data_IF_584466048993
#
_entry.id   IF_584466048993
#
_cell.length_a   1.000
_cell.length_b   1.000
_cell.length_c   1.000
_cell.angle_alpha   90.00
_cell.angle_beta   90.00
_cell.angle_gamma   90.00
#
_symmetry.space_group_name_H-M   'P 1'
#
loop_
_entity.id
_entity.type
_entity.pdbx_description
1 polymer ?
#
# COMPACT_ATOMS: atom_id res chain seq x y z
N UNK A 1 24.73 30.30 -1.65
CA UNK A 1 26.09 30.20 -2.47
C UNK A 1 26.61 28.69 -2.58
N UNK A 2 26.12 27.84 -2.83
CA UNK A 2 26.67 26.60 -3.04
C UNK A 2 25.90 25.62 -3.15
N UNK A 3 25.03 25.44 -4.47
CA UNK A 3 24.56 24.24 -5.81
C UNK A 3 25.05 24.49 -6.86
N UNK A 4 25.84 25.64 -7.12
CA UNK A 4 26.60 25.42 -8.44
C UNK A 4 27.73 24.84 -8.35
N UNK A 5 28.86 24.58 -7.23
CA UNK A 5 29.76 23.59 -7.16
C UNK A 5 29.88 22.07 -7.56
N UNK A 6 28.24 21.52 -6.92
CA UNK A 6 28.39 19.97 -6.93
C UNK A 6 28.05 19.99 -8.45
N UNK A 7 27.30 21.05 -9.21
CA UNK A 7 26.74 20.97 -11.21
C UNK A 7 27.73 20.55 -11.62
N UNK A 8 29.30 21.51 -11.21
CA UNK A 8 29.99 21.38 -12.19
C UNK A 8 31.33 20.25 -12.07
N UNK A 9 31.52 19.45 -10.85
CA UNK A 9 31.78 18.39 -10.20
C UNK A 9 31.34 17.06 -11.50
N UNK A 10 29.87 16.88 -11.40
CA UNK A 10 29.55 16.05 -11.96
C UNK A 10 29.91 15.87 -14.04
N UNK A 11 29.29 16.89 -14.27
CA UNK A 11 30.28 17.33 -15.48
C UNK A 11 31.26 16.76 -15.90
N UNK A 12 32.29 16.96 -14.68
CA UNK A 12 33.61 16.37 -15.49
C UNK A 12 34.17 14.31 -15.05
N UNK A 13 33.18 14.38 -14.42
CA UNK A 13 32.82 12.60 -14.29
C UNK A 13 32.37 12.32 -15.59
N UNK A 14 31.52 12.20 -16.29
CA UNK A 14 30.84 11.95 -17.27
C UNK A 14 32.05 12.13 -18.67
N UNK A 15 32.47 13.16 -18.45
CA UNK A 15 33.73 13.46 -19.83
C UNK A 15 34.45 12.63 -19.37
N UNK A 16 35.27 11.75 -18.35
CA UNK A 16 36.22 10.54 -18.28
C UNK A 16 36.10 9.14 -18.27
N UNK A 17 34.65 8.74 -18.97
CA UNK A 17 34.34 7.60 -19.51
C UNK A 17 34.85 6.50 -17.95
N UNK A 18 33.94 6.85 -16.83
CA UNK A 18 34.68 6.23 -15.12
C UNK A 18 33.77 5.70 -14.77
N UNK A 19 32.31 5.59 -15.07
CA UNK A 19 31.21 5.55 -14.71
C UNK A 19 30.10 4.62 -15.34
N UNK A 20 30.07 3.36 -14.87
CA UNK A 20 28.87 2.40 -15.74
C UNK A 20 27.12 3.60 -16.00
N UNK A 21 27.23 3.04 -16.83
CA UNK A 21 26.03 3.85 -17.02
C UNK A 21 24.43 3.70 -16.39
N UNK A 22 24.63 2.56 -15.53
CA UNK A 22 23.11 1.65 -14.58
C UNK A 22 23.84 2.86 -13.25
N UNK A 23 25.02 3.14 -13.14
CA UNK A 23 25.26 3.43 -11.60
C UNK A 23 25.17 5.25 -11.87
N UNK A 24 25.36 5.71 -13.14
CA UNK A 24 24.80 7.25 -13.23
C UNK A 24 23.46 7.50 -13.32
N UNK A 25 22.40 6.28 -13.64
CA UNK A 25 21.38 6.76 -13.22
C UNK A 25 20.59 6.25 -12.37
N UNK A 26 21.33 5.48 -11.51
CA UNK A 26 21.19 5.50 -9.92
C UNK A 26 21.14 6.61 -9.13
N UNK A 27 22.19 7.22 -9.45
CA UNK A 27 22.19 8.36 -9.00
C UNK A 27 21.49 9.58 -9.26
N UNK A 28 21.11 9.83 -10.01
CA UNK A 28 20.26 10.45 -10.93
C UNK A 28 18.70 10.62 -10.22
N UNK A 29 18.57 9.21 -9.93
CA UNK A 29 17.30 8.78 -9.54
C UNK A 29 17.52 9.01 -7.92
N UNK A 30 18.29 8.62 -7.53
CA UNK A 30 18.26 9.05 -5.15
C UNK A 30 18.38 10.92 -5.35
N UNK A 31 19.09 11.13 -6.34
CA UNK A 31 18.93 13.09 -6.23
C UNK A 31 17.79 13.25 -6.84
N UNK A 32 16.95 13.07 -7.31
CA UNK A 32 15.57 12.86 -7.74
C UNK A 32 14.73 12.84 -6.52
N UNK A 33 14.66 11.72 -6.48
CA UNK A 33 14.07 11.07 -5.03
C UNK A 33 14.28 11.92 -3.56
N UNK A 34 15.45 12.32 -3.38
CA UNK A 34 15.32 13.49 -2.04
C UNK A 34 14.74 14.63 -2.46
N UNK A 35 14.90 15.37 -4.10
CA UNK A 35 14.05 16.17 -4.00
C UNK A 35 12.57 16.60 -3.98
N UNK A 36 12.29 15.35 -4.38
CA UNK A 36 10.79 15.02 -4.05
C UNK A 36 9.95 14.57 -2.71
N UNK A 37 11.53 14.48 -1.83
CA UNK A 37 10.95 13.17 -0.90
C UNK A 37 9.79 12.03 -0.83
N UNK A 38 9.83 11.45 -2.47
CA UNK A 38 9.02 10.58 -2.61
C UNK A 38 10.12 8.96 -3.43
N UNK A 39 10.07 7.89 -2.58
CA UNK A 39 11.03 7.31 -3.66
C UNK A 39 10.29 6.57 -4.77
N UNK A 40 10.96 5.99 -5.87
CA UNK A 40 10.14 5.66 -6.84
C UNK A 40 9.26 3.97 -6.82
N UNK A 41 9.87 3.26 -5.66
CA UNK A 41 8.98 1.96 -5.35
C UNK A 41 7.87 2.59 -5.09
N UNK A 42 7.77 3.62 -3.82
CA UNK A 42 6.69 4.35 -3.56
C UNK A 42 5.36 4.33 -4.29
N UNK A 43 6.27 4.97 -5.55
CA UNK A 43 4.97 4.95 -6.76
C UNK A 43 4.55 3.99 -7.55
N UNK A 44 5.59 3.53 -7.65
CA UNK A 44 5.27 1.88 -8.13
C UNK A 44 4.31 0.94 -7.08
N UNK A 45 4.28 1.36 -5.87
CA UNK A 45 3.28 0.15 -4.79
C UNK A 45 1.91 0.46 -4.95
N UNK A 46 1.28 1.57 -5.90
CA UNK A 46 -0.10 2.21 -6.15
C UNK A 46 -1.02 0.79 -6.26
N UNK A 47 -0.79 0.10 -7.30
CA UNK A 47 -1.85 -1.20 -7.25
C UNK A 47 -1.93 -2.19 -5.98
N UNK A 48 -0.53 -2.31 -5.47
CA UNK A 48 -0.54 -3.02 -4.38
C UNK A 48 -1.39 -2.19 -2.67
N UNK A 49 -1.21 -0.89 -2.97
CA UNK A 49 -1.95 -0.05 -1.92
C UNK A 49 -3.46 -0.27 -2.31
N UNK A 50 -4.02 -0.56 -3.30
CA UNK A 50 -5.62 -0.45 -3.38
C UNK A 50 -5.92 -1.45 -3.05
N UNK A 51 -5.46 -2.77 -2.23
CA UNK A 51 -5.97 -3.97 -1.55
C UNK A 51 -6.21 -3.70 -0.89
N UNK A 52 -7.57 -4.54 0.27
CA UNK A 52 -8.46 -4.18 0.97
C UNK A 52 -7.48 -4.76 2.57
N UNK A 53 -7.61 -4.29 3.28
CA UNK A 53 -7.14 -5.01 4.67
C UNK A 53 -7.79 -6.52 4.88
N UNK A 54 -6.78 -7.65 5.38
CA UNK A 54 -7.34 -9.14 5.32
C UNK A 54 -8.48 -8.94 6.82
N UNK A 55 -9.28 -9.55 6.53
CA UNK A 55 -10.17 -10.04 7.46
C UNK A 55 -10.02 -11.29 8.19
N UNK A 56 -10.22 -10.91 9.49
CA UNK A 56 -10.40 -12.18 10.19
C UNK A 56 -11.84 -13.28 9.69
N UNK A 57 -11.51 -14.79 9.79
CA UNK A 57 -12.13 -15.76 8.69
C UNK A 57 -13.93 -15.55 9.35
N UNK A 58 -14.14 -14.82 10.38
CA UNK A 58 -15.26 -15.07 10.71
C UNK A 58 -16.40 -13.27 10.20
N UNK A 59 -15.38 -12.32 9.67
CA UNK A 59 -15.57 -11.10 8.75
C UNK A 59 -15.74 -11.14 7.69
N UNK A 60 -16.46 -10.75 6.57
CA UNK A 60 -16.47 -10.69 5.48
C UNK A 60 -16.77 -9.37 4.89
N UNK A 61 -16.47 -8.90 3.98
CA UNK A 61 -16.52 -7.78 3.03
C UNK A 61 -17.99 -8.06 2.49
N UNK A 62 -18.73 -7.11 2.50
CA UNK A 62 -20.08 -6.83 1.46
C UNK A 62 -20.39 -5.61 1.06
N UNK A 63 -21.10 -5.80 -0.36
CA UNK A 63 -21.85 -4.61 -0.78
C UNK A 63 -23.20 -4.86 -1.68
N UNK A 64 -23.79 -3.75 -1.43
CA UNK A 64 -25.25 -3.97 -1.52
C UNK A 64 -25.68 -3.89 -3.25
N UNK A 65 -24.45 -2.60 -3.72
CA UNK A 65 -24.61 -2.55 -5.51
C UNK A 65 -23.57 -3.67 -5.81
N UNK A 66 -23.95 -3.76 -6.93
CA UNK A 66 -23.10 -4.37 -8.20
C UNK A 66 -22.20 -3.58 -8.46
N UNK A 67 -20.75 -3.48 -7.63
CA UNK A 67 -20.34 -2.24 -8.37
C UNK A 67 -19.21 -2.71 -9.49
N UNK A 68 -19.75 -1.71 -10.55
CA UNK A 68 -18.78 -2.35 -12.18
C UNK A 68 -17.80 -1.77 -12.21
N UNK A 69 -17.12 -1.68 -10.70
CA UNK A 69 -15.78 -1.09 -11.18
C UNK A 69 -14.91 -1.58 -10.10
N UNK A 70 -14.95 -2.37 -9.29
CA UNK A 70 -14.16 -3.30 -8.42
C UNK A 70 -13.14 -3.58 -8.91
N UNK A 71 -12.26 -2.93 -9.08
CA UNK A 71 -10.66 -3.91 -9.38
C UNK A 71 -10.49 -5.09 -9.17
N UNK A 72 -10.20 -5.96 -10.02
CA UNK A 72 -9.91 -7.95 -9.72
C UNK A 72 -9.16 -7.93 -8.54
N UNK A 73 -8.38 -7.25 -7.76
CA UNK A 73 -7.42 -7.50 -7.05
C UNK A 73 -8.33 -6.24 -5.47
N UNK A 74 -9.24 -6.22 -5.71
CA UNK A 74 -9.85 -5.69 -4.28
C UNK A 74 -10.72 -6.99 -3.43
N UNK A 75 -10.42 -7.27 -2.34
CA UNK A 75 -10.87 -8.86 -1.83
C UNK A 75 -11.88 -9.32 -2.65
N UNK A 76 -12.58 -10.54 -2.31
CA UNK A 76 -13.84 -11.19 -2.73
C UNK A 76 -14.97 -10.61 -2.07
N UNK A 77 -15.80 -9.67 -2.48
CA UNK A 77 -16.77 -8.78 -2.04
C UNK A 77 -18.20 -9.55 -2.45
N UNK A 78 -18.66 -10.14 -1.59
CA UNK A 78 -19.73 -11.12 -1.34
C UNK A 78 -21.18 -10.12 -1.65
N UNK A 79 -21.78 -10.34 -2.63
CA UNK A 79 -23.02 -9.13 -3.05
C UNK A 79 -24.32 -10.31 -2.26
N UNK A 80 -24.99 -10.15 -1.34
CA UNK A 80 -26.06 -10.45 -0.46
C UNK A 80 -27.14 -11.17 -1.57
N UNK A 81 -27.13 -12.31 -1.29
CA UNK A 81 -28.25 -13.77 -0.93
C UNK A 81 -27.68 -14.05 0.35
N UNK A 82 -29.09 -13.56 1.17
CA UNK A 82 -29.07 -14.27 2.44
C UNK A 82 -28.53 -15.37 2.94
N UNK A 83 -27.51 -15.02 3.90
CA UNK A 83 -27.30 -15.65 4.54
C UNK A 83 -27.06 -15.09 5.78
N UNK A 84 -27.70 -15.85 7.02
CA UNK A 84 -27.46 -15.25 8.67
C UNK A 84 -26.31 -15.81 9.28
N UNK A 85 -25.86 -14.67 10.56
CA UNK A 85 -24.67 -14.75 11.40
C UNK A 85 -23.44 -14.12 11.00
N UNK A 86 -23.01 -13.90 9.66
CA UNK A 86 -21.65 -13.65 9.64
C UNK A 86 -21.36 -12.33 9.78
N UNK A 87 -20.38 -11.45 10.60
CA UNK A 87 -20.25 -10.09 10.60
C UNK A 87 -20.05 -9.70 9.21
N UNK A 88 -20.53 -8.19 8.73
CA UNK A 88 -19.86 -7.89 7.89
C UNK A 88 -19.78 -6.41 7.47
N UNK A 89 -18.45 -6.25 6.82
CA UNK A 89 -17.97 -4.69 6.58
C UNK A 89 -18.45 -4.33 5.46
N UNK A 90 -19.30 -3.56 5.60
CA UNK A 90 -20.26 -2.63 4.28
C UNK A 90 -19.16 -1.98 3.21
N UNK A 91 -18.96 -2.27 2.38
CA UNK A 91 -17.67 -1.42 1.45
C UNK A 91 -18.54 -0.17 1.17
N UNK A 92 -20.09 -0.26 0.82
CA UNK A 92 -20.47 0.99 0.29
C UNK A 92 -20.33 1.73 1.17
N UNK A 93 -20.65 1.80 2.43
CA UNK A 93 -20.16 3.05 3.33
C UNK A 93 -18.67 3.63 3.60
N UNK A 94 -17.87 3.00 2.75
CA UNK A 94 -16.23 3.33 3.09
C UNK A 94 -15.82 3.85 1.78
N UNK A 95 -14.55 5.42 0.94
CA UNK A 95 -14.61 5.73 0.34
C UNK A 95 -13.39 4.36 -0.45
N UNK A 96 -13.09 3.34 -1.38
CA UNK A 96 -12.43 2.99 -2.13
C UNK A 96 -11.25 3.26 -2.57
N UNK A 97 -11.46 5.14 -2.54
CA UNK A 97 -10.46 4.75 -3.64
C UNK A 97 -10.55 5.21 -5.19
N UNK A 98 -11.09 4.72 -5.99
CA UNK A 98 -11.19 4.16 -7.15
C UNK A 98 -10.54 5.09 -7.64
N UNK A 99 -11.90 6.36 -8.17
CA UNK A 99 -11.12 7.78 -8.40
C UNK A 99 -9.80 7.94 -8.76
N UNK A 100 -9.11 8.27 -7.01
CA UNK A 100 -8.17 8.44 -7.17
C UNK A 100 -6.87 7.57 -7.54
N UNK A 101 -7.37 6.12 -7.68
CA UNK A 101 -6.50 5.55 -7.89
C UNK A 101 -6.17 5.43 -9.69
N UNK A 102 -7.78 5.77 -10.41
CA UNK A 102 -7.58 6.03 -11.75
C UNK A 102 -6.67 7.03 -11.93
N UNK A 103 -7.16 7.85 -11.89
CA UNK A 103 -6.07 9.73 -12.18
C UNK A 103 -4.73 9.15 -11.44
N UNK A 104 -4.12 8.30 -10.56
CA UNK A 104 -2.54 8.13 -10.48
C UNK A 104 -2.49 7.29 -11.76
N UNK A 105 -3.15 6.08 -12.04
CA UNK A 105 -2.69 4.60 -12.65
C UNK A 105 -2.90 5.67 -14.04
N UNK A 106 -3.46 6.29 -14.74
CA UNK A 106 -3.24 6.98 -15.92
C UNK A 106 -2.41 8.19 -15.81
N UNK A 107 -1.88 9.13 -15.28
CA UNK A 107 -0.70 9.68 -15.12
C UNK A 107 0.68 8.62 -15.29
N UNK A 108 0.69 7.47 -14.10
CA UNK A 108 1.94 6.44 -14.29
C UNK A 108 2.00 6.34 -15.80
N UNK A 109 0.67 5.33 -16.30
CA UNK A 109 1.03 4.82 -17.44
C UNK A 109 1.43 5.65 -18.50
N UNK A 110 0.66 7.57 -18.92
CA UNK A 110 1.04 8.81 -20.10
C UNK A 110 2.31 8.75 -19.86
N UNK A 111 2.72 8.85 -18.38
CA UNK A 111 3.94 9.00 -18.44
C UNK A 111 5.45 8.08 -18.60
N UNK A 112 5.36 6.61 -18.23
CA UNK A 112 6.13 5.43 -18.96
C UNK A 112 6.12 5.52 -20.29
N UNK A 113 4.72 5.75 -20.95
CA UNK A 113 4.34 5.37 -22.36
C UNK A 113 5.40 6.53 -23.04
N UNK A 114 5.75 7.86 -22.32
CA UNK A 114 6.42 9.02 -23.27
C UNK A 114 7.31 8.82 -22.74
N UNK A 115 8.09 8.34 -21.40
CA UNK A 115 9.10 7.84 -21.28
C UNK A 115 10.21 6.55 -22.36
N UNK A 116 9.44 5.61 -22.37
CA UNK A 116 9.93 4.72 -23.43
C UNK A 116 10.24 5.36 -24.84
N UNK A 117 9.58 6.94 -25.15
CA UNK A 117 9.72 7.22 -26.64
C UNK A 117 11.38 7.71 -26.66
N UNK A 118 11.66 8.28 -25.60
CA UNK A 118 12.95 8.81 -25.64
C UNK A 118 13.90 7.91 -25.12
N UNK A 119 14.34 6.73 -26.38
CA UNK A 119 15.73 6.27 -25.73
C UNK A 119 16.88 6.44 -25.37
N UNK A 120 17.15 7.43 -25.89
CA UNK A 120 18.84 8.01 -25.31
C UNK A 120 18.91 9.02 -24.43
N UNK A 121 17.52 9.14 -23.67
CA UNK A 121 17.41 10.41 -22.32
C UNK A 121 16.33 9.90 -21.58
N UNK A 122 16.07 8.94 -20.87
CA UNK A 122 15.51 8.30 -19.75
C UNK A 122 15.18 9.51 -19.07
N UNK A 123 13.83 10.35 -19.22
CA UNK A 123 13.90 11.44 -18.02
C UNK A 123 13.38 10.81 -17.15
N UNK A 124 13.43 10.54 -16.11
CA UNK A 124 12.82 10.37 -14.43
C UNK A 124 12.47 11.39 -13.90
N UNK A 125 12.35 12.55 -14.43
CA UNK A 125 10.85 13.86 -14.60
C UNK A 125 10.26 14.08 -14.79
N UNK A 126 9.37 12.59 -15.53
CA UNK A 126 7.30 13.18 -15.77
C UNK A 126 7.34 11.66 -14.79
N UNK A 127 7.80 11.15 -14.39
CA UNK A 127 6.91 10.35 -12.86
C UNK A 127 6.89 11.26 -11.45
N UNK A 128 7.81 12.33 -11.55
CA UNK A 128 7.55 13.03 -10.76
C UNK A 128 6.18 14.11 -10.80
N UNK A 129 5.74 13.91 -11.47
CA UNK A 129 4.65 15.08 -11.82
C UNK A 129 3.29 13.97 -11.44
N UNK A 130 3.54 12.46 -11.34
CA UNK A 130 2.55 11.48 -10.86
C UNK A 130 2.66 12.06 -9.27
N UNK A 131 3.58 12.76 -8.52
CA UNK A 131 3.63 12.44 -7.41
C UNK A 131 2.35 13.06 -6.47
N UNK A 132 2.03 14.53 -7.14
CA UNK A 132 0.54 15.60 -6.49
C UNK A 132 -1.11 14.28 -6.12
N UNK A 133 -0.95 13.26 -7.65
CA UNK A 133 -1.82 12.71 -7.38
C UNK A 133 -1.51 11.02 -6.58
N UNK A 134 -0.15 11.25 -6.30
CA UNK A 134 0.07 9.91 -5.28
C UNK A 134 -0.03 10.09 -4.09
N UNK A 135 0.38 11.35 -3.68
CA UNK A 135 -0.17 12.05 -2.29
C UNK A 135 -1.62 12.04 -1.84
N UNK A 136 -2.07 12.27 -2.76
CA UNK A 136 -4.11 12.28 -2.76
C UNK A 136 -4.39 10.73 -2.81
N UNK A 137 -4.01 10.26 -3.18
CA UNK A 137 -4.12 8.72 -3.25
C UNK A 137 -3.55 8.27 -2.00
N UNK A 138 -2.72 8.30 -1.88
CA UNK A 138 -2.30 7.47 -0.24
C UNK A 138 -2.99 8.21 0.95
N UNK A 139 -3.07 9.38 0.84
CA UNK A 139 -3.73 9.95 1.84
C UNK A 139 -5.44 9.62 1.93
N UNK A 140 -5.80 8.96 0.97
CA UNK A 140 -7.54 8.62 0.55
C UNK A 140 -6.96 6.95 1.53
N UNK A 141 -6.41 6.33 0.95
CA UNK A 141 -6.16 4.74 1.35
C UNK A 141 -5.78 4.82 2.44
N UNK A 142 -4.90 5.98 3.44
CA UNK A 142 -5.02 5.52 4.83
C UNK A 142 -6.05 6.07 5.26
N UNK A 143 -6.81 6.66 4.98
CA UNK A 143 -8.08 6.74 5.71
C UNK A 143 -9.23 5.96 5.36
N UNK A 144 -9.11 5.07 4.61
CA UNK A 144 -9.71 3.97 4.49
C UNK A 144 -9.26 3.07 5.14
N UNK A 145 -8.30 2.69 5.08
CA UNK A 145 -7.48 1.57 5.73
C UNK A 145 -7.59 1.37 7.37
N UNK A 146 -7.65 2.89 7.98
CA UNK A 146 -8.02 3.17 9.07
C UNK A 146 -9.23 3.00 9.60
N UNK A 147 -10.34 3.22 8.56
CA UNK A 147 -11.69 2.96 8.80
C UNK A 147 -12.06 2.10 9.39
N UNK A 148 -11.72 1.04 8.00
CA UNK A 148 -11.71 -0.40 8.35
C UNK A 148 -11.20 -1.52 8.69
N UNK A 149 -9.82 -0.94 9.74
CA UNK A 149 -9.12 -1.74 11.03
C UNK A 149 -10.05 -1.24 12.05
N UNK A 150 -10.15 -0.14 12.30
CA UNK A 150 -11.69 0.09 13.21
C UNK A 150 -12.93 -1.07 13.34
N UNK A 151 -13.27 -1.12 12.43
CA UNK A 151 -14.45 -1.72 11.98
C UNK A 151 -14.35 -3.06 12.42
N UNK A 152 -13.00 -3.72 11.72
CA UNK A 152 -12.59 -5.01 11.97
C UNK A 152 -12.45 -4.61 14.05
N UNK A 153 -11.84 -4.12 14.51
CA UNK A 153 -11.18 -3.99 16.14
C UNK A 153 -12.70 -3.94 16.52
N UNK A 154 -13.72 -3.57 16.16
CA UNK A 154 -14.87 -3.51 16.61
C UNK A 154 -15.82 -4.86 17.11
N UNK A 155 -15.52 -5.74 15.65
CA UNK A 155 -16.13 -7.08 15.82
C UNK A 155 -15.32 -7.91 16.42
N UNK A 156 -13.74 -7.60 16.68
CA UNK A 156 -13.04 -8.71 17.52
C UNK A 156 -13.41 -8.55 19.18
N UNK A 157 -13.28 -7.31 19.27
CA UNK A 157 -13.54 -6.54 20.86
C UNK A 157 -14.88 -7.51 21.05
N UNK A 158 -15.79 -7.72 20.12
CA UNK A 158 -16.95 -7.64 20.80
C UNK A 158 -17.31 -9.63 21.04
N UNK A 159 -16.28 -10.08 19.68
CA UNK A 159 -16.27 -11.68 19.72
C UNK A 159 -15.49 -11.71 20.17
N UNK A 160 -13.99 -11.54 21.29
CA UNK A 160 -13.54 -11.88 22.76
C UNK A 160 -14.11 -11.24 23.71
N UNK A 161 -15.13 -10.31 24.02
CA UNK A 161 -15.84 -10.53 24.82
C UNK A 161 -17.15 -11.05 25.39
N UNK A 162 -17.20 -12.76 24.38
CA UNK A 162 -18.50 -13.50 24.06
C UNK A 162 -17.86 -15.16 24.50
N UNK A 163 -16.34 -15.19 24.19
CA UNK A 163 -15.40 -16.29 24.33
C UNK A 163 -15.09 -16.24 25.51
N UNK A 164 -14.60 -17.71 26.02
CA UNK A 164 -14.18 -18.27 27.64
C UNK A 164 -12.22 -17.67 26.96
N UNK A 165 -11.85 -16.80 28.12
CA UNK A 165 -10.47 -16.46 28.28
C UNK A 165 -9.16 -17.23 27.47
N UNK A 166 -9.64 -18.76 27.59
CA UNK A 166 -8.91 -20.12 26.57
C UNK A 166 -8.99 -20.03 25.28
N UNK A 167 -9.90 -19.62 24.39
CA UNK A 167 -10.01 -19.18 23.40
C UNK A 167 -9.61 -17.89 22.88
N UNK A 168 -9.99 -16.65 23.76
CA UNK A 168 -8.98 -15.79 23.31
C UNK A 168 -8.11 -15.75 23.48
N UNK A 169 -6.59 -16.76 23.86
CA UNK A 169 -5.30 -16.55 23.91
C UNK A 169 -5.07 -17.37 22.49
N UNK A 170 -5.85 -18.78 22.70
CA UNK A 170 -5.84 -19.57 21.09
C UNK A 170 -6.31 -18.27 19.78
N UNK A 171 -6.85 -17.42 20.24
CA UNK A 171 -7.07 -16.63 19.09
C UNK A 171 -6.14 -15.23 18.83
N UNK A 172 -5.36 -15.12 19.91
CA UNK A 172 -4.41 -13.63 19.72
C UNK A 172 -2.68 -14.80 19.50
N UNK A 173 -3.07 -16.20 19.44
CA UNK A 173 -2.07 -16.54 19.17
C UNK A 173 -2.07 -16.90 17.89
N UNK A 174 -3.05 -17.29 16.86
CA UNK A 174 -3.45 -16.91 15.81
C UNK A 174 -3.24 -15.91 15.07
N UNK A 175 -3.96 -14.59 15.34
CA UNK A 175 -3.40 -13.83 15.39
C UNK A 175 -2.30 -13.39 14.91
N UNK A 176 -1.22 -13.86 16.04
CA UNK A 176 0.29 -13.33 15.61
C UNK A 176 1.04 -14.12 14.67
N UNK A 177 0.01 -15.56 14.73
CA UNK A 177 0.85 -16.48 13.59
C UNK A 177 0.73 -15.80 12.09
N UNK A 178 -0.51 -15.23 11.97
CA UNK A 178 -0.89 -14.59 10.88
C UNK A 178 0.40 -13.08 10.88
N UNK A 179 0.06 -12.86 11.34
CA UNK A 179 1.17 -10.98 11.62
C UNK A 179 2.90 -11.78 11.03
N UNK A 180 2.96 -12.94 11.49
CA UNK A 180 4.50 -13.56 11.37
C UNK A 180 4.41 -14.71 9.61
N UNK A 181 3.01 -15.00 9.30
CA UNK A 181 3.05 -15.38 7.86
C UNK A 181 3.57 -14.28 7.06
N UNK A 182 2.86 -12.98 7.30
CA UNK A 182 2.53 -11.60 6.36
C UNK A 182 4.18 -11.17 6.24
N UNK A 183 4.81 -11.38 7.92
CA UNK A 183 6.49 -10.84 7.53
C UNK A 183 7.21 -11.86 6.40
N UNK A 184 6.77 -12.68 7.13
CA UNK A 184 7.76 -14.10 6.43
C UNK A 184 7.78 -13.77 4.60
N UNK A 185 6.67 -13.81 4.38
CA UNK A 185 5.97 -13.44 2.96
C UNK A 185 6.52 -11.82 2.20
N UNK A 186 6.32 -11.10 3.42
CA UNK A 186 7.17 -9.48 2.98
C UNK A 186 8.63 -9.90 3.13
N UNK A 187 9.15 -10.18 3.53
CA UNK A 187 10.80 -10.42 3.47
C UNK A 187 11.32 -10.99 2.30
N UNK A 188 10.52 -12.62 1.74
CA UNK A 188 10.66 -13.25 0.77
C UNK A 188 10.52 -12.44 -0.63
N UNK A 189 9.55 -11.22 -0.39
CA UNK A 189 9.50 -10.83 -1.38
C UNK A 189 10.42 -10.13 -2.74
N UNK A 190 10.25 -10.50 -3.28
CA UNK A 190 11.46 -9.57 -4.17
C UNK A 190 10.90 -7.65 -4.85
N UNK A 191 9.87 -7.94 -4.81
CA UNK A 191 9.10 -6.80 -5.09
C UNK A 191 9.03 -5.63 -4.08
N UNK A 192 10.32 -4.30 -4.31
CA UNK A 192 9.70 -3.69 -3.01
C UNK A 192 8.23 -2.65 -3.01
N UNK A 193 7.98 -2.75 -3.89
CA UNK A 193 6.58 -2.30 -3.86
C UNK A 193 5.39 -3.11 -3.50
N UNK A 194 5.20 -4.28 -3.31
CA UNK A 194 4.53 -5.58 -2.80
C UNK A 194 5.10 -5.76 -1.30
N UNK A 195 6.51 -5.15 -0.63
CA UNK A 195 7.06 -5.59 0.29
C UNK A 195 6.20 -4.07 1.50
N UNK A 196 6.42 -2.86 0.62
CA UNK A 196 5.67 -1.48 1.07
C UNK A 196 4.72 -1.87 1.48
N UNK A 197 3.47 -2.22 1.12
CA UNK A 197 1.92 -2.61 0.96
C UNK A 197 1.77 -3.63 2.16
N UNK A 198 2.59 -4.73 2.17
CA UNK A 198 2.46 -5.78 3.30
C UNK A 198 2.88 -5.42 4.65
N UNK A 199 4.55 -4.38 4.36
CA UNK A 199 4.54 -3.61 5.83
C UNK A 199 3.21 -3.29 6.49
N UNK A 200 2.57 -2.23 5.51
CA UNK A 200 1.56 -1.48 6.00
C UNK A 200 0.44 -2.21 6.57
N UNK A 201 0.03 -3.66 6.08
CA UNK A 201 -0.80 -4.42 6.69
C UNK A 201 -0.65 -4.87 7.98
N UNK A 202 0.66 -5.43 7.78
CA UNK A 202 1.18 -5.89 9.24
C UNK A 202 1.10 -4.80 10.75
N UNK A 203 1.92 -3.33 10.13
CA UNK A 203 1.55 -2.64 11.14
C UNK A 203 -0.04 -2.28 11.84
N UNK A 204 -1.12 -2.59 10.84
CA UNK A 204 -2.00 -1.91 11.22
C UNK A 204 -2.73 -3.54 11.98
N UNK A 205 -2.46 -4.77 11.45
CA UNK A 205 -2.91 -6.12 12.46
C UNK A 205 -2.13 -5.91 13.38
N UNK A 206 -0.59 -5.80 14.11
CA UNK A 206 -0.17 -5.56 15.13
C UNK A 206 -0.60 -4.32 16.39
N UNK A 207 -0.78 -3.18 15.44
CA UNK A 207 -1.42 -2.10 16.27
C UNK A 207 -2.73 -2.78 17.19
N UNK A 208 -3.75 -3.19 16.06
CA UNK A 208 -5.43 -3.95 16.52
C UNK A 208 -4.59 -5.39 17.34
N UNK A 209 -3.52 -5.67 17.30
CA UNK A 209 -3.35 -7.07 17.74
C UNK A 209 -2.93 -6.32 19.43
N UNK A 210 -2.19 -5.13 19.90
CA UNK A 210 -2.04 -4.72 20.82
C UNK A 210 -3.20 -4.03 21.71
N UNK A 211 -4.15 -3.59 20.73
CA UNK A 211 -4.96 -2.76 21.22
C UNK A 211 -6.14 -4.20 21.74
N UNK A 212 -6.38 -5.38 21.58
CA UNK A 212 -7.31 -6.44 22.07
C UNK A 212 -5.99 -7.03 23.50
N UNK A 213 -5.06 -7.28 22.81
CA UNK A 213 -4.51 -7.65 24.21
C UNK A 213 -4.70 -6.52 25.35
N UNK A 214 -4.05 -5.38 25.53
CA UNK A 214 -5.19 -4.33 26.38
C UNK A 214 -6.04 -4.26 27.15
N UNK A 215 -6.93 -4.81 26.28
CA UNK A 215 -8.20 -5.23 26.38
C UNK A 215 -8.82 -6.40 27.45
N UNK A 216 -8.43 -6.95 26.96
CA UNK A 216 -9.00 -8.74 27.01
C UNK A 216 -7.96 -9.80 27.47
N UNK A 217 -7.38 -9.51 27.89
CA UNK A 217 -6.12 -9.97 28.66
C UNK A 217 -5.21 -9.02 29.77
#
# INVERSE_FOLDING_TARGET
>A
MTDEKQNFSFKRLFLSGFLDRSEVSGLIQDIRERQSGLKVHELQSYPFLHKLPVLPDFIKYFSKEERSLVLPFVADITTSSEKEDQKYINIDEINLCDQQYFKLNRCVIEGLAKDNKDKDKPKFNRLSRCKSHYIIYNKCVTRRDKTIDNMIYKHESDHMKKIPMDKRLEYIQELEKNIGNYKSKSDESDEAAEKFAMSRSTKLMTSRLNRLRKAHL
#
